data_IF_131879460387
#
_entry.id   IF_131879460387
#
_cell.length_a   1.000
_cell.length_b   1.000
_cell.length_c   1.000
_cell.angle_alpha   90.00
_cell.angle_beta   90.00
_cell.angle_gamma   90.00
#
_symmetry.space_group_name_H-M   'P 1'
#
loop_
_entity.id
_entity.type
_entity.pdbx_description
1 polymer ?
#
# COMPACT_ATOMS: atom_id res chain seq x y z
N UNK A 1 18.65 17.06 3.87
CA UNK A 1 18.51 18.58 4.92
C UNK A 1 19.96 18.99 4.97
N UNK A 2 21.37 18.61 5.16
CA UNK A 2 22.71 19.19 5.19
C UNK A 2 22.61 19.90 3.95
N UNK A 3 22.20 19.27 2.22
CA UNK A 3 22.95 19.37 0.99
C UNK A 3 21.98 21.18 0.91
N UNK A 4 20.67 21.28 1.85
CA UNK A 4 20.25 22.45 1.82
C UNK A 4 20.61 24.01 2.21
N UNK A 5 21.07 23.33 3.39
CA UNK A 5 22.26 24.28 4.45
C UNK A 5 23.56 24.51 3.72
N UNK A 6 23.83 24.06 2.67
CA UNK A 6 25.36 24.14 2.22
C UNK A 6 25.11 25.18 0.95
N UNK A 7 26.40 26.01 1.13
CA UNK A 7 26.20 26.81 -0.46
C UNK A 7 26.57 26.51 -1.48
N UNK A 8 25.78 26.65 -2.64
CA UNK A 8 26.21 25.95 -3.83
C UNK A 8 27.66 25.38 -4.39
N UNK A 9 28.38 26.79 -4.03
CA UNK A 9 29.86 26.15 -4.67
C UNK A 9 30.75 25.43 -3.72
N UNK A 10 29.58 24.68 -2.21
CA UNK A 10 30.70 24.15 -1.65
C UNK A 10 30.33 22.80 -2.12
N UNK A 11 28.95 22.12 -2.97
CA UNK A 11 28.40 21.05 -3.49
C UNK A 11 29.46 20.49 -4.60
N UNK A 12 29.83 21.14 -5.36
CA UNK A 12 31.14 20.74 -6.49
C UNK A 12 32.13 20.88 -5.92
N UNK A 13 33.02 21.29 -4.68
CA UNK A 13 33.84 21.50 -4.63
C UNK A 13 34.66 20.81 -4.07
N UNK A 14 35.63 19.68 -5.01
CA UNK A 14 36.55 18.67 -4.49
C UNK A 14 37.68 18.79 -3.86
N UNK A 15 37.76 17.03 -3.05
CA UNK A 15 38.70 17.22 -2.22
C UNK A 15 40.17 17.30 -2.69
N UNK A 16 41.11 16.54 -1.56
CA UNK A 16 42.48 16.45 -2.70
C UNK A 16 42.89 15.45 -3.34
N UNK A 17 41.71 14.21 -3.03
CA UNK A 17 41.33 13.38 -3.56
C UNK A 17 40.43 13.55 -5.18
N UNK A 18 40.39 14.25 -5.64
CA UNK A 18 39.37 14.67 -6.90
C UNK A 18 37.75 14.12 -6.16
N UNK A 19 37.52 14.09 -5.07
CA UNK A 19 36.00 13.37 -5.13
C UNK A 19 35.29 14.84 -4.55
N UNK A 20 34.32 14.95 -4.80
CA UNK A 20 32.89 15.79 -4.41
C UNK A 20 32.36 15.20 -3.06
N UNK A 21 31.57 16.10 -2.09
CA UNK A 21 30.99 15.88 -1.03
C UNK A 21 29.92 14.30 -1.15
N UNK A 22 28.96 14.65 -2.16
CA UNK A 22 28.30 13.61 -2.84
C UNK A 22 28.60 12.64 -3.05
N UNK A 23 30.14 12.16 -3.81
CA UNK A 23 30.87 11.04 -4.14
C UNK A 23 31.33 10.16 -2.81
N UNK A 24 31.95 11.21 -1.31
CA UNK A 24 32.45 10.65 -0.32
C UNK A 24 30.94 10.32 0.55
N UNK A 25 30.06 10.97 0.74
CA UNK A 25 28.59 10.14 1.41
C UNK A 25 28.29 8.80 0.83
N UNK A 26 28.45 8.72 -0.78
CA UNK A 26 27.80 7.58 -1.36
C UNK A 26 28.83 6.38 -0.92
N UNK A 27 29.94 6.61 -0.93
CA UNK A 27 31.12 5.96 -0.40
C UNK A 27 31.04 5.33 1.05
N UNK A 28 31.18 6.21 1.70
CA UNK A 28 30.62 5.99 3.63
C UNK A 28 29.61 5.55 3.34
N UNK A 29 28.35 5.76 3.39
CA UNK A 29 27.07 5.09 3.32
C UNK A 29 26.64 3.98 2.37
N UNK A 30 27.14 3.49 1.25
CA UNK A 30 27.11 2.37 0.47
C UNK A 30 26.39 1.40 0.98
N UNK A 31 26.91 0.77 2.35
CA UNK A 31 26.47 -0.53 2.49
C UNK A 31 24.90 -0.14 3.33
N UNK A 32 24.82 1.32 3.92
CA UNK A 32 23.45 1.48 4.30
C UNK A 32 22.71 1.98 3.21
N UNK A 33 22.94 2.03 2.24
CA UNK A 33 22.09 2.44 0.89
C UNK A 33 21.60 0.64 0.85
N UNK A 34 22.58 0.09 0.47
CA UNK A 34 22.25 -1.70 0.36
C UNK A 34 21.18 -2.56 1.02
N UNK A 35 21.46 -2.16 2.56
CA UNK A 35 20.54 -2.30 3.63
C UNK A 35 19.49 -1.82 3.37
N UNK A 36 18.88 -0.63 3.09
CA UNK A 36 18.11 0.27 2.35
C UNK A 36 16.73 -0.59 1.68
N UNK A 37 17.94 -0.43 0.67
CA UNK A 37 17.47 -1.33 -0.90
C UNK A 37 16.73 -2.89 -0.25
N UNK A 38 17.62 -3.58 0.37
CA UNK A 38 16.89 -5.23 0.53
C UNK A 38 16.09 -4.76 1.53
N UNK A 39 16.44 -3.87 2.82
CA UNK A 39 14.66 -3.52 3.68
C UNK A 39 13.30 -3.37 3.26
N UNK A 40 13.97 -2.38 1.44
CA UNK A 40 12.65 -2.01 0.89
C UNK A 40 11.95 -3.05 -0.14
N UNK A 41 13.24 -3.74 -0.75
CA UNK A 41 12.71 -5.03 -1.28
C UNK A 41 11.59 -5.86 -0.35
N UNK A 42 12.29 -6.34 0.71
CA UNK A 42 11.27 -7.38 1.10
C UNK A 42 10.24 -6.81 2.14
N UNK A 43 10.17 -5.60 2.55
CA UNK A 43 8.67 -4.79 2.75
C UNK A 43 8.12 -5.19 1.47
N UNK A 44 8.70 -4.47 0.93
CA UNK A 44 7.44 -4.36 -0.82
C UNK A 44 6.84 -5.47 -1.06
N UNK A 45 7.69 -6.83 -1.19
CA UNK A 45 7.30 -7.77 -1.51
C UNK A 45 6.47 -8.75 -0.20
N UNK A 46 6.29 -8.55 0.76
CA UNK A 46 5.75 -9.02 2.15
C UNK A 46 4.40 -7.99 1.90
N UNK A 47 4.39 -6.71 1.83
CA UNK A 47 3.14 -6.23 1.76
C UNK A 47 2.36 -6.36 0.00
N UNK A 48 3.19 -6.17 -1.32
CA UNK A 48 2.70 -7.04 -2.05
C UNK A 48 1.51 -8.50 -1.99
N UNK A 49 2.20 -9.42 -1.31
CA UNK A 49 1.54 -10.46 -0.96
C UNK A 49 -0.08 -10.15 0.18
N UNK A 50 0.12 -9.53 0.91
CA UNK A 50 -0.58 -8.92 1.63
C UNK A 50 -2.18 -8.09 1.03
N UNK A 51 -1.48 -7.42 -0.06
CA UNK A 51 -2.36 -6.89 -0.79
C UNK A 51 -3.34 -7.49 -1.70
N UNK A 52 -2.83 -8.05 -2.29
CA UNK A 52 -3.07 -9.44 -3.30
C UNK A 52 -4.03 -10.61 -2.37
N UNK A 53 -3.33 -10.60 -1.49
CA UNK A 53 -4.83 -11.28 -0.93
C UNK A 53 -6.17 -10.97 -0.41
N UNK A 54 -5.61 -9.59 0.45
CA UNK A 54 -6.97 -8.82 0.14
C UNK A 54 -8.09 -8.23 -0.76
N UNK A 55 -7.30 -8.24 -2.31
CA UNK A 55 -7.71 -8.47 -3.61
C UNK A 55 -8.83 -9.78 -3.70
N UNK A 56 -8.02 -10.88 -3.37
CA UNK A 56 -8.33 -12.03 -3.64
C UNK A 56 -10.03 -12.09 -2.53
N UNK A 57 -9.63 -12.00 -1.16
CA UNK A 57 -10.85 -11.59 -0.16
C UNK A 57 -12.32 -10.87 -1.03
N UNK A 58 -11.53 -9.28 -1.30
CA UNK A 58 -12.74 -8.78 -1.43
C UNK A 58 -13.39 -9.68 -2.97
N UNK A 59 -12.67 -9.54 -4.09
CA UNK A 59 -13.45 -10.75 -5.21
C UNK A 59 -14.43 -11.61 -4.48
N UNK A 60 -13.96 -12.47 -4.14
CA UNK A 60 -14.37 -13.46 -3.36
C UNK A 60 -15.94 -13.02 -2.87
N UNK A 61 -16.11 -12.10 -1.92
CA UNK A 61 -16.99 -11.36 -0.69
C UNK A 61 -17.92 -10.95 -1.96
N UNK A 62 -17.26 -10.03 -2.86
CA UNK A 62 -17.99 -9.30 -4.17
C UNK A 62 -19.23 -11.18 -4.39
N UNK A 63 -18.56 -11.58 -4.95
CA UNK A 63 -19.21 -12.52 -5.72
C UNK A 63 -20.02 -13.70 -4.54
N UNK A 64 -19.90 -13.91 -3.24
CA UNK A 64 -21.17 -14.22 -2.20
C UNK A 64 -21.65 -13.22 -1.83
N UNK A 65 -22.33 -12.66 -2.00
CA UNK A 65 -23.57 -11.09 -2.01
C UNK A 65 -24.70 -12.25 -2.06
N UNK A 66 -25.45 -12.39 -1.39
CA UNK A 66 -27.40 -13.00 -1.33
C UNK A 66 -27.98 -11.95 -1.98
N UNK A 67 -27.40 -11.99 -3.14
CA UNK A 67 -28.73 -11.26 -4.41
C UNK A 67 -30.62 -11.44 -4.13
N UNK A 68 -31.17 -11.47 -3.16
CA UNK A 68 -32.17 -11.32 -3.12
C UNK A 68 -32.83 -10.86 -3.93
N UNK A 69 -33.88 -10.96 -4.96
CA UNK A 69 -34.85 -10.06 -6.27
C UNK A 69 -35.72 -10.08 -5.17
N UNK A 70 -35.83 -8.81 -4.35
CA UNK A 70 -37.27 -8.44 -3.44
C UNK A 70 -36.86 -6.88 -4.38
N UNK A 71 -38.26 -6.30 -4.79
CA UNK A 71 -38.73 -5.34 -5.44
C UNK A 71 -38.73 -3.99 -4.54
N UNK A 72 -38.28 -4.29 -3.45
CA UNK A 72 -38.30 -3.17 -2.79
C UNK A 72 -36.78 -2.60 -2.03
N UNK A 73 -36.46 -1.77 -2.72
CA UNK A 73 -35.43 -0.63 -2.36
C UNK A 73 -33.85 -1.82 -1.28
N UNK A 74 -33.12 -2.14 -2.03
CA UNK A 74 -31.91 -2.81 -1.57
C UNK A 74 -31.33 -2.34 -0.41
N UNK A 75 -31.34 -3.06 0.78
CA UNK A 75 -31.02 -2.71 2.22
C UNK A 75 -29.80 -2.39 2.15
N UNK A 76 -29.93 -0.80 2.92
CA UNK A 76 -28.70 -0.47 3.00
C UNK A 76 -27.24 -0.86 3.70
N UNK A 77 -27.80 -1.92 4.03
CA UNK A 77 -26.53 -2.72 4.93
C UNK A 77 -25.98 -3.37 3.86
N UNK A 78 -26.59 -4.10 2.45
CA UNK A 78 -25.95 -4.37 1.06
C UNK A 78 -25.15 -2.97 0.13
N UNK A 79 -25.72 -2.13 0.12
CA UNK A 79 -24.97 -1.16 -0.56
C UNK A 79 -23.43 -0.61 0.41
N UNK A 80 -23.97 -0.61 1.67
CA UNK A 80 -22.26 -0.37 2.60
C UNK A 80 -21.44 -1.08 2.01
N UNK A 81 -21.66 -2.65 2.44
CA UNK A 81 -20.76 -3.49 1.91
C UNK A 81 -20.29 -3.42 0.57
N UNK A 82 -20.88 -3.27 -0.16
CA UNK A 82 -20.49 -3.43 -1.78
C UNK A 82 -19.65 -2.40 -1.69
N UNK A 83 -19.97 -1.00 -1.37
CA UNK A 83 -19.13 -0.02 -1.60
C UNK A 83 -17.71 0.20 -0.66
N UNK A 84 -18.25 -0.56 0.86
CA UNK A 84 -17.25 -0.86 1.60
C UNK A 84 -15.69 -1.79 0.97
N UNK A 85 -16.14 -2.98 -0.06
CA UNK A 85 -15.38 -4.06 -1.16
C UNK A 85 -15.01 -3.33 -2.09
N UNK A 86 -15.49 -2.62 -2.92
CA UNK A 86 -14.89 -1.87 -3.99
C UNK A 86 -13.77 -0.82 -3.79
N UNK A 87 -13.71 -0.49 -2.19
CA UNK A 87 -12.69 0.50 -1.96
C UNK A 87 -11.87 -0.07 -1.45
N UNK A 88 -12.09 -1.12 -0.79
CA UNK A 88 -10.88 -2.22 -0.46
C UNK A 88 -10.25 -2.23 -1.63
N UNK A 89 -10.75 -3.22 -2.99
CA UNK A 89 -9.91 -3.54 -4.07
C UNK A 89 -9.35 -2.58 -4.49
N UNK A 90 -9.96 -1.16 -5.01
CA UNK A 90 -9.32 -0.29 -5.45
C UNK A 90 -7.76 0.33 -4.89
N UNK A 91 -8.32 0.23 -3.80
CA UNK A 91 -7.26 0.70 -2.74
C UNK A 91 -5.82 0.07 -2.53
N UNK A 92 -6.53 -1.35 -2.73
CA UNK A 92 -5.02 -2.17 -2.28
C UNK A 92 -4.18 -2.84 -3.94
N UNK A 93 -5.63 -2.64 -5.28
CA UNK A 93 -4.72 -2.71 -6.62
C UNK A 93 -4.13 -1.05 -6.82
N UNK A 94 -4.15 -0.25 -6.01
CA UNK A 94 -2.93 0.95 -5.90
C UNK A 94 -2.03 0.50 -5.27
N UNK A 95 -1.98 -0.20 -3.77
CA UNK A 95 -0.75 -0.23 -3.42
C UNK A 95 -0.27 -1.64 -4.09
N UNK A 96 -0.75 -2.45 -4.76
CA UNK A 96 0.06 -3.69 -5.77
C UNK A 96 1.15 -2.63 -6.56
N UNK A 97 0.56 -1.79 -7.24
CA UNK A 97 1.16 -1.07 -8.60
C UNK A 97 2.58 -0.69 -7.82
N UNK A 98 2.35 0.58 -6.45
CA UNK A 98 3.05 0.60 -5.76
C UNK A 98 4.02 0.20 -5.43
N UNK A 99 4.30 -1.02 -4.73
CA UNK A 99 5.11 -1.78 -4.31
C UNK A 99 5.99 -2.73 -5.73
N UNK A 100 5.10 -2.66 -6.65
CA UNK A 100 5.97 -3.04 -7.89
C UNK A 100 6.59 -2.07 -8.30
N UNK A 101 6.02 -0.89 -8.59
CA UNK A 101 6.72 0.15 -8.74
C UNK A 101 8.75 0.37 -7.73
N UNK A 102 8.03 -0.02 -6.87
CA UNK A 102 9.16 0.01 -6.16
C UNK A 102 10.57 -1.20 -6.31
N UNK A 103 9.95 -2.41 -6.15
CA UNK A 103 10.53 -3.71 -7.15
C UNK A 103 11.33 -3.19 -8.10
N UNK A 104 10.56 -2.93 -9.01
CA UNK A 104 11.54 -2.52 -10.45
C UNK A 104 11.89 -1.10 -10.38
N UNK A 105 12.26 -0.58 -9.90
CA UNK A 105 13.00 0.83 -9.57
C UNK A 105 14.25 0.42 -9.41
N UNK A 106 15.20 1.11 -10.13
CA UNK A 106 16.85 0.95 -9.62
C UNK A 106 17.18 1.64 -9.26
N UNK A 107 18.24 0.63 -7.99
CA UNK A 107 19.01 1.16 -7.22
C UNK A 107 20.18 2.23 -7.08
N UNK A 108 19.23 3.04 -7.32
CA UNK A 108 20.38 4.33 -7.27
C UNK A 108 19.86 5.51 -6.51
N UNK A 109 20.95 5.98 -5.75
CA UNK A 109 21.01 6.97 -4.45
C UNK A 109 19.72 7.93 -4.50
N UNK A 110 19.89 8.49 -6.05
CA UNK A 110 19.08 9.91 -6.41
C UNK A 110 17.55 9.09 -6.63
N UNK A 111 17.08 8.18 -6.64
CA UNK A 111 15.57 7.96 -6.29
C UNK A 111 15.35 7.72 -5.25
N UNK A 112 16.22 7.18 -3.86
CA UNK A 112 16.10 6.96 -2.65
C UNK A 112 16.17 8.24 -1.77
N UNK A 113 16.51 9.59 -2.56
CA UNK A 113 16.55 10.96 -1.93
C UNK A 113 14.35 11.33 -1.85
N UNK A 114 13.78 10.97 -2.42
CA UNK A 114 12.54 11.51 -1.99
C UNK A 114 11.17 10.13 -2.61
N UNK A 115 12.11 10.03 -3.90
CA UNK A 115 10.78 9.50 -5.00
C UNK A 115 10.59 8.17 -4.11
N UNK A 116 11.46 6.84 -3.79
CA UNK A 116 11.07 5.70 -3.49
C UNK A 116 10.54 5.84 -2.05
N UNK A 117 11.47 6.79 -1.17
CA UNK A 117 10.10 6.77 -0.22
C UNK A 117 8.80 7.56 -0.21
N UNK A 118 8.34 8.52 -1.18
CA UNK A 118 7.32 8.39 -1.23
C UNK A 118 6.26 7.35 -1.51
N UNK A 119 6.97 6.58 -2.54
CA UNK A 119 5.85 5.39 -3.79
C UNK A 119 5.43 4.09 -1.97
N UNK A 120 6.61 4.10 -1.47
CA UNK A 120 6.68 3.32 -0.56
C UNK A 120 5.51 3.65 0.63
N UNK A 121 5.92 5.29 0.87
CA UNK A 121 4.72 5.75 1.58
C UNK A 121 2.89 6.05 1.10
N UNK A 122 2.90 5.83 -0.16
CA UNK A 122 1.29 6.12 -0.42
C UNK A 122 1.32 4.36 -0.89
N UNK A 123 2.12 3.46 -1.03
CA UNK A 123 1.46 1.81 -1.13
C UNK A 123 1.23 1.01 0.09
N UNK A 124 2.21 1.74 1.46
CA UNK A 124 1.41 1.33 3.15
C UNK A 124 0.11 2.10 3.50
N UNK A 125 -0.06 3.59 2.92
CA UNK A 125 -0.69 4.05 3.11
C UNK A 125 -2.42 3.69 2.47
N UNK A 126 -2.23 3.42 1.57
CA UNK A 126 -3.38 2.61 0.37
C UNK A 126 -3.66 1.29 0.96
N UNK A 127 -2.69 0.52 0.95
CA UNK A 127 -2.69 -0.44 2.02
C UNK A 127 -3.58 -0.38 3.21
N UNK A 128 -3.14 0.62 4.40
CA UNK A 128 -4.30 0.56 5.63
C UNK A 128 -5.25 0.66 5.10
N UNK A 129 -5.45 1.17 4.82
CA UNK A 129 -7.19 1.81 3.88
C UNK A 129 -7.66 0.86 3.71
N UNK A 130 -7.37 -0.04 2.83
CA UNK A 130 -7.83 -0.98 1.93
C UNK A 130 -8.16 -2.36 3.32
N UNK A 131 -7.28 -2.47 4.36
CA UNK A 131 -7.58 -3.18 5.71
C UNK A 131 -8.17 -2.86 5.92
N UNK A 132 -8.61 -1.43 6.46
CA UNK A 132 -10.10 -1.18 7.46
C UNK A 132 -11.26 -1.22 6.46
N UNK A 133 -11.34 -1.31 5.25
CA UNK A 133 -12.26 -1.57 4.54
C UNK A 133 -12.59 -2.47 4.59
N UNK A 134 -12.43 -3.90 3.79
CA UNK A 134 -11.89 -5.08 4.11
C UNK A 134 -12.78 -6.02 5.53
N UNK A 135 -12.22 -4.89 6.85
CA UNK A 135 -12.73 -5.15 8.24
C UNK A 135 -14.10 -4.96 8.28
N UNK A 136 -14.26 -3.10 7.72
CA UNK A 136 -15.38 -2.94 7.45
C UNK A 136 -16.86 -3.58 6.95
N UNK A 137 -16.00 -4.25 5.89
CA UNK A 137 -16.79 -4.92 4.64
C UNK A 137 -17.23 -6.90 5.16
N UNK A 138 -16.27 -7.37 6.34
CA UNK A 138 -16.50 -8.51 6.88
C UNK A 138 -17.63 -8.29 8.17
N UNK A 139 -17.21 -7.31 8.78
CA UNK A 139 -18.27 -6.98 9.74
C UNK A 139 -19.68 -6.79 9.46
N UNK A 140 -19.90 -5.95 8.13
CA UNK A 140 -21.43 -6.08 7.82
C UNK A 140 -21.47 -7.22 7.35
N UNK A 141 -20.99 -7.89 6.49
CA UNK A 141 -21.35 -9.28 6.04
C UNK A 141 -22.19 -10.21 6.87
N UNK A 142 -20.84 -10.22 8.03
CA UNK A 142 -21.03 -11.50 9.33
C UNK A 142 -22.60 -11.01 10.25
N UNK A 143 -22.83 -9.48 10.18
CA UNK A 143 -23.90 -9.31 10.94
C UNK A 143 -25.08 -9.48 10.11
N UNK A 144 -25.38 -9.01 8.79
CA UNK A 144 -26.21 -9.67 7.34
C UNK A 144 -26.88 -11.07 8.04
N UNK A 145 -25.47 -11.74 7.73
CA UNK A 145 -25.46 -13.65 7.16
C UNK A 145 -26.31 -13.70 9.00
N UNK A 146 -25.82 -13.31 10.15
CA UNK A 146 -26.35 -13.38 11.30
C UNK A 146 -28.43 -13.37 11.33
N UNK A 147 -28.28 -11.85 10.84
CA UNK A 147 -29.56 -11.21 10.93
C UNK A 147 -30.40 -12.15 9.98
N UNK A 148 -29.88 -12.58 9.01
CA UNK A 148 -30.62 -13.58 8.02
C UNK A 148 -31.15 -14.87 8.72
N UNK A 149 -30.28 -15.68 9.44
CA UNK A 149 -30.18 -17.02 10.26
C UNK A 149 -31.07 -16.54 11.57
N UNK A 150 -31.17 -15.26 12.10
CA UNK A 150 -32.13 -15.40 12.92
C UNK A 150 -33.41 -15.32 12.81
N UNK A 151 -33.34 -14.31 11.46
CA UNK A 151 -34.70 -14.11 11.09
C UNK A 151 -35.30 -15.50 10.12
N UNK A 152 -34.96 -16.66 9.99
CA UNK A 152 -34.79 -17.74 9.77
C UNK A 152 -35.72 -18.59 10.84
N UNK A 153 -35.03 -18.72 12.15
CA UNK A 153 -35.02 -19.54 12.49
C UNK A 153 -36.29 -19.16 13.57
N UNK A 154 -36.91 -18.02 14.01
CA UNK A 154 -38.38 -17.44 14.26
C UNK A 154 -39.13 -17.56 13.37
N UNK A 155 -39.36 -17.97 12.16
CA UNK A 155 -40.58 -18.23 11.51
C UNK A 155 -40.79 -19.85 10.98
#
# INVERSE_FOLDING_TARGET
YIQGIVPEYFKHKVNKDENTPGEIFKEEHENLLEKSFDWLKDTSQSCSAVAVLIVGLCLATSGNVPGGKNDSGGEPAFEGLAISSLIGLYSSGIAVIMFLAILTSRKQINDFDIILPAKLLVGLTTLFVSIVAMFISLCAGQFFVLTDKYAFVIY
#
